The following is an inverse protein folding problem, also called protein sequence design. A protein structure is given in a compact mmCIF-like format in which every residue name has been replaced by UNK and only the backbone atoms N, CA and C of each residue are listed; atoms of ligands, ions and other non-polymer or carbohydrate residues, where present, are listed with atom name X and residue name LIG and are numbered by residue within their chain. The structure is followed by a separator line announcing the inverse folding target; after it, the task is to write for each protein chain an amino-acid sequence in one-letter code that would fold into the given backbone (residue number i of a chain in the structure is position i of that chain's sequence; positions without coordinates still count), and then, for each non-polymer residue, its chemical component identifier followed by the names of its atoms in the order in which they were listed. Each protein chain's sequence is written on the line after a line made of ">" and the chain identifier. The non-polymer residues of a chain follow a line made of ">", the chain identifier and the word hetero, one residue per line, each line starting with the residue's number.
data_IF_570851188813
#
_entry.id   IF_570851188813
#
_cell.length_a   1.000
_cell.length_b   1.000
_cell.length_c   1.000
_cell.angle_alpha   90.00
_cell.angle_beta   90.00
_cell.angle_gamma   90.00
#
_symmetry.space_group_name_H-M   'P 1'
#
loop_
_entity.id
_entity.type
_entity.pdbx_description
1 polymer ?
#
# COMPACT_ATOMS: atom_id res chain seq x y z
N UNK A 1 -2.46 -22.28 -53.75
CA UNK A 1 -2.33 -21.02 -54.17
C UNK A 1 -2.56 -20.10 -52.41
N UNK A 2 -1.36 -19.90 -51.86
CA UNK A 2 -1.68 -18.94 -50.53
C UNK A 2 -1.40 -17.63 -50.87
N UNK A 3 -1.36 -15.98 -50.40
CA UNK A 3 -1.23 -16.01 -48.55
C UNK A 3 -1.28 -14.79 -48.30
N UNK A 4 -1.29 -14.56 -46.67
CA UNK A 4 -1.06 -13.79 -46.20
C UNK A 4 -2.37 -12.99 -45.48
N UNK A 5 -2.94 -13.21 -44.08
CA UNK A 5 -1.97 -12.41 -43.07
C UNK A 5 -3.11 -11.43 -42.03
N UNK A 6 -3.31 -11.40 -41.10
CA UNK A 6 -2.40 -11.05 -40.40
C UNK A 6 -3.27 -11.45 -38.87
N UNK A 7 -2.41 -11.94 -37.64
CA UNK A 7 -2.91 -11.34 -36.66
C UNK A 7 -2.23 -9.99 -35.88
N UNK A 8 -3.00 -9.35 -35.38
CA UNK A 8 -2.09 -8.40 -34.36
C UNK A 8 -3.06 -8.23 -33.32
N UNK A 9 -1.45 -8.42 -32.33
CA UNK A 9 -1.91 -8.26 -31.00
C UNK A 9 -2.81 -6.86 -30.51
N UNK A 10 -3.33 -6.48 -29.72
CA UNK A 10 -3.79 -5.65 -28.70
C UNK A 10 -4.80 -5.36 -28.12
N UNK A 11 -4.21 -5.61 -26.85
CA UNK A 11 -5.50 -5.50 -25.42
C UNK A 11 -5.83 -3.92 -26.13
N UNK A 12 -7.55 -4.66 -25.13
CA UNK A 12 -7.60 -3.75 -23.51
C UNK A 12 -8.57 -4.79 -22.98
N UNK A 13 -7.90 -5.73 -21.68
CA UNK A 13 -8.43 -6.33 -20.42
C UNK A 13 -9.19 -5.39 -19.22
N UNK A 14 -9.31 -3.46 -19.32
CA UNK A 14 -10.09 -2.87 -19.08
C UNK A 14 -11.24 -2.87 -18.51
N UNK A 15 -11.71 -2.37 -20.49
CA UNK A 15 -12.95 -2.39 -20.58
C UNK A 15 -14.08 -3.65 -19.59
N UNK A 16 -13.83 -5.15 -20.24
CA UNK A 16 -14.52 -6.32 -19.78
C UNK A 16 -14.66 -6.19 -18.01
N UNK A 17 -13.62 -5.72 -17.49
CA UNK A 17 -13.62 -5.43 -16.26
C UNK A 17 -14.94 -4.57 -15.52
N UNK A 18 -15.22 -3.49 -16.31
CA UNK A 18 -16.11 -2.48 -16.26
C UNK A 18 -17.65 -2.83 -16.69
N UNK A 19 -17.82 -3.93 -17.70
CA UNK A 19 -18.83 -4.10 -17.83
C UNK A 19 -19.69 -5.43 -17.38
N UNK A 20 -18.68 -6.10 -16.33
CA UNK A 20 -19.13 -7.21 -15.33
C UNK A 20 -19.28 -6.46 -14.09
N UNK A 21 -18.66 -5.39 -14.15
CA UNK A 21 -18.94 -4.73 -12.51
C UNK A 21 -20.27 -4.00 -12.85
N UNK A 22 -20.56 -3.48 -13.78
CA UNK A 22 -21.98 -2.73 -14.28
C UNK A 22 -23.29 -3.37 -14.23
N UNK A 23 -22.89 -5.17 -14.63
CA UNK A 23 -24.15 -5.86 -14.76
C UNK A 23 -24.24 -6.15 -13.42
N UNK A 24 -23.42 -6.61 -12.64
CA UNK A 24 -22.93 -7.21 -11.29
C UNK A 24 -24.23 -6.14 -10.25
N UNK A 25 -23.56 -4.94 -9.90
CA UNK A 25 -24.08 -3.67 -9.31
C UNK A 25 -25.44 -3.20 -9.77
N UNK A 26 -25.96 -3.31 -10.86
CA UNK A 26 -27.38 -2.93 -11.38
C UNK A 26 -28.19 -4.17 -11.62
N UNK A 27 -28.67 -5.18 -10.38
CA UNK A 27 -29.69 -5.86 -11.43
C UNK A 27 -30.85 -5.46 -12.11
N UNK A 28 -31.64 -6.48 -12.49
CA UNK A 28 -32.69 -5.83 -13.16
C UNK A 28 -33.76 -5.44 -12.12
N UNK A 29 -34.99 -4.43 -12.39
CA UNK A 29 -36.15 -3.78 -11.73
C UNK A 29 -36.62 -4.81 -11.17
N UNK A 30 -37.13 -5.28 -9.90
CA UNK A 30 -37.59 -6.11 -8.81
C UNK A 30 -39.30 -6.09 -9.13
N UNK A 31 -39.99 -6.85 -8.87
CA UNK A 31 -41.14 -7.24 -8.82
C UNK A 31 -41.91 -6.00 -7.61
N UNK A 32 -43.13 -5.09 -7.80
CA UNK A 32 -43.36 -4.38 -7.24
C UNK A 32 -43.10 -4.24 -5.65
N UNK A 33 -42.02 -3.57 -5.62
CA UNK A 33 -41.41 -2.64 -4.17
C UNK A 33 -42.09 -1.29 -4.29
N UNK A 34 -42.52 -1.12 -3.34
CA UNK A 34 -42.53 0.24 -2.77
C UNK A 34 -41.58 1.42 -3.41
N UNK A 35 -41.88 2.72 -4.36
CA UNK A 35 -40.85 3.46 -4.28
C UNK A 35 -39.72 3.68 -3.14
N UNK A 36 -40.20 3.56 -1.82
CA UNK A 36 -39.75 4.06 -1.16
C UNK A 36 -38.81 2.98 -0.88
N UNK A 37 -38.93 1.79 -0.72
CA UNK A 37 -37.91 0.34 -0.39
C UNK A 37 -37.01 0.51 -1.47
N UNK A 38 -37.13 1.26 -2.88
CA UNK A 38 -36.03 1.06 -4.11
C UNK A 38 -35.21 2.03 -3.65
N UNK A 39 -35.79 3.48 -3.47
CA UNK A 39 -34.72 4.10 -2.84
C UNK A 39 -34.19 3.88 -1.84
N UNK A 40 -34.47 3.56 -0.33
CA UNK A 40 -33.72 3.47 0.08
C UNK A 40 -32.54 2.00 -0.02
N UNK A 41 -32.72 0.80 -0.42
CA UNK A 41 -31.98 0.07 -1.24
C UNK A 41 -30.63 0.96 -2.22
N UNK A 42 -31.26 1.75 -3.14
CA UNK A 42 -30.61 2.03 -4.15
C UNK A 42 -29.32 3.37 -3.56
N UNK A 43 -30.07 4.22 -2.11
CA UNK A 43 -29.12 5.19 -1.56
C UNK A 43 -28.10 4.33 -0.39
N UNK A 44 -28.75 3.16 0.00
CA UNK A 44 -27.35 2.25 0.74
C UNK A 44 -26.44 1.92 0.08
N UNK A 45 -26.62 1.59 -1.33
CA UNK A 45 -25.87 0.99 -2.50
C UNK A 45 -24.50 1.56 -2.92
N UNK A 46 -25.39 3.08 -2.93
CA UNK A 46 -24.58 4.16 -3.21
C UNK A 46 -23.78 5.10 -2.08
N UNK A 47 -24.22 5.04 -1.23
CA UNK A 47 -23.39 5.44 0.10
C UNK A 47 -21.92 4.41 0.41
N UNK A 48 -22.26 3.14 0.25
CA UNK A 48 -20.77 2.12 0.04
C UNK A 48 -20.07 2.65 -1.25
N UNK A 49 -20.62 2.97 -2.17
CA UNK A 49 -19.78 3.16 -3.24
C UNK A 49 -19.16 4.51 -3.16
N UNK A 50 -19.51 5.47 -3.32
CA UNK A 50 -18.89 6.62 -2.56
C UNK A 50 -17.76 6.64 -1.33
N UNK A 51 -18.25 5.43 0.09
CA UNK A 51 -17.06 4.94 0.54
C UNK A 51 -16.22 4.43 0.32
N UNK A 52 -16.18 3.82 -1.07
CA UNK A 52 -15.06 2.92 -1.68
C UNK A 52 -14.48 3.54 -2.26
N UNK A 53 -15.07 4.72 -3.25
CA UNK A 53 -13.96 6.13 -3.98
C UNK A 53 -13.23 6.63 -3.01
N UNK A 54 -13.64 7.00 -1.87
CA UNK A 54 -13.44 7.60 -1.04
C UNK A 54 -12.43 7.10 -0.57
N UNK A 55 -11.86 6.22 0.03
CA UNK A 55 -11.05 4.65 0.23
C UNK A 55 -10.08 4.78 -0.58
N UNK A 56 -10.48 4.29 -2.14
CA UNK A 56 -9.83 4.20 -3.17
C UNK A 56 -8.19 5.49 -3.49
N UNK A 57 -9.13 6.54 -2.80
CA UNK A 57 -8.33 7.74 -3.36
C UNK A 57 -7.71 8.32 -2.16
N UNK A 58 -7.70 7.84 -0.71
CA UNK A 58 -6.82 8.32 0.45
C UNK A 58 -5.66 6.79 0.11
N UNK A 59 -6.05 5.91 -0.28
CA UNK A 59 -5.04 4.52 -0.38
C UNK A 59 -3.63 5.19 -1.28
N UNK A 60 -4.55 5.29 -2.61
CA UNK A 60 -3.60 5.64 -3.76
C UNK A 60 -2.45 7.14 -3.48
N UNK A 61 -3.17 8.11 -2.36
CA UNK A 61 -2.57 9.09 -1.98
C UNK A 61 -1.44 9.10 -1.12
N UNK A 62 -1.96 7.73 -0.01
CA UNK A 62 -0.66 7.28 0.80
C UNK A 62 0.42 6.24 -0.24
N UNK A 63 0.10 5.72 -0.97
CA UNK A 63 0.76 4.82 -1.71
C UNK A 63 1.82 5.80 -2.47
N UNK A 64 1.26 7.10 -3.15
CA UNK A 64 1.81 8.27 -3.76
C UNK A 64 2.97 8.56 -2.93
N UNK A 65 2.69 9.28 -1.35
CA UNK A 65 3.76 9.29 -0.53
C UNK A 65 4.74 8.55 -0.38
N UNK A 66 4.72 7.25 -0.23
CA UNK A 66 5.12 6.05 0.00
C UNK A 66 6.84 6.11 -1.23
N UNK A 67 6.15 6.64 -2.39
CA UNK A 67 7.20 6.23 -3.53
C UNK A 67 7.40 7.29 -3.60
N UNK A 68 7.23 8.57 -3.65
CA UNK A 68 7.89 10.19 -3.22
C UNK A 68 9.02 9.90 -1.74
N UNK A 69 8.85 9.03 -1.04
CA UNK A 69 10.03 8.76 -0.35
C UNK A 69 11.03 8.37 -0.82
N UNK A 70 10.57 6.97 -1.46
CA UNK A 70 11.59 5.77 -2.12
C UNK A 70 12.65 7.07 -3.03
N UNK A 71 11.45 6.94 -4.11
CA UNK A 71 12.44 7.81 -5.26
C UNK A 71 13.13 9.43 -4.88
N UNK A 72 12.81 10.34 -4.04
CA UNK A 72 13.21 11.14 -3.36
C UNK A 72 14.46 11.33 -2.93
N UNK A 73 14.89 10.15 -2.24
CA UNK A 73 16.52 9.83 -1.91
C UNK A 73 16.39 10.90 -0.31
N UNK A 74 15.77 11.19 0.06
CA UNK A 74 15.93 11.96 0.96
C UNK A 74 15.98 11.31 2.49
N UNK A 75 15.96 11.28 3.87
CA UNK A 75 16.12 10.89 4.86
C UNK A 75 15.01 10.40 5.38
N UNK A 76 14.11 9.28 5.77
CA UNK A 76 13.44 9.10 6.33
C UNK A 76 13.12 8.40 7.71
N UNK A 77 11.97 8.27 8.69
CA UNK A 77 11.88 7.68 9.48
C UNK A 77 10.61 6.43 9.38
N UNK A 78 11.24 5.42 10.02
CA UNK A 78 10.79 4.01 10.34
C UNK A 78 9.13 4.23 10.42
N UNK A 79 9.05 5.35 11.59
CA UNK A 79 7.39 6.02 11.61
C UNK A 79 6.51 5.83 11.04
N UNK A 80 7.13 7.42 9.60
CA UNK A 80 6.45 7.45 8.95
C UNK A 80 6.26 6.45 7.87
N UNK A 81 6.66 5.68 7.35
CA UNK A 81 6.66 4.50 6.55
C UNK A 81 5.30 3.82 7.23
N UNK A 82 5.95 3.54 8.00
CA UNK A 82 4.94 2.46 8.67
C UNK A 82 3.59 3.35 8.92
N UNK A 83 3.16 4.38 9.20
CA UNK A 83 1.89 5.03 9.29
C UNK A 83 1.22 5.52 7.80
N UNK A 84 2.12 5.42 6.68
CA UNK A 84 1.49 5.15 5.11
C UNK A 84 0.67 4.02 5.06
N UNK A 85 1.36 3.16 5.57
CA UNK A 85 1.14 1.11 5.17
C UNK A 85 0.19 1.31 5.85
N UNK A 86 -0.37 1.37 7.19
CA UNK A 86 -0.93 1.22 7.83
C UNK A 86 -2.68 2.08 7.49
N UNK A 87 -2.79 3.41 6.81
CA UNK A 87 -3.05 4.21 6.38
C UNK A 87 -4.13 3.37 4.49
N UNK A 88 -2.47 3.01 4.10
CA UNK A 88 -3.29 1.99 2.64
C UNK A 88 -3.60 0.45 3.34
N UNK A 89 -3.68 -0.11 4.58
CA UNK A 89 -3.82 -1.31 4.42
C UNK A 89 -5.96 -0.75 5.10
N UNK A 90 -5.94 0.28 6.22
CA UNK A 90 -7.06 0.92 6.46
C UNK A 90 -8.08 0.73 5.59
N UNK A 91 -7.27 1.63 4.73
CA UNK A 91 -8.47 2.26 3.47
C UNK A 91 -8.25 0.91 2.75
N UNK A 92 -7.60 -0.36 2.23
CA UNK A 92 -7.91 -1.45 1.62
C UNK A 92 -8.97 -2.23 2.17
N UNK A 93 -8.68 -2.32 3.14
CA UNK A 93 -10.10 -2.95 3.73
C UNK A 93 -11.34 -2.33 4.29
N UNK A 94 -11.70 -0.95 4.21
CA UNK A 94 -13.09 -0.11 3.50
C UNK A 94 -13.32 -0.72 2.23
N UNK A 95 -12.56 -0.44 0.93
CA UNK A 95 -12.90 -0.95 -0.20
C UNK A 95 -13.62 -2.31 0.01
N UNK A 96 -12.62 -3.89 0.61
CA UNK A 96 -13.43 -4.94 0.49
C UNK A 96 -14.46 -4.67 1.46
N UNK A 97 -15.00 -3.98 2.64
CA UNK A 97 -15.78 -3.78 3.59
C UNK A 97 -16.78 -3.43 2.23
N UNK A 98 -16.94 -2.64 1.82
CA UNK A 98 -17.68 -1.63 0.81
C UNK A 98 -18.16 -2.45 -0.47
N UNK A 99 -17.53 -3.24 -0.77
CA UNK A 99 -18.04 -4.15 -1.84
C UNK A 99 -18.38 -5.48 -1.14
N UNK A 100 -18.39 -5.95 -0.09
CA UNK A 100 -18.76 -7.20 0.19
C UNK A 100 -20.20 -7.02 0.97
N UNK A 101 -20.77 -5.29 0.98
CA UNK A 101 -21.91 -4.72 1.54
C UNK A 101 -22.77 -4.52 0.13
N UNK A 102 -22.11 -3.57 -0.78
CA UNK A 102 -22.92 -3.77 -2.10
C UNK A 102 -23.01 -5.13 -3.03
N UNK A 103 -22.69 -6.17 -2.86
CA UNK A 103 -23.05 -7.23 -3.52
C UNK A 103 -22.22 -8.69 -2.30
N UNK A 104 -23.17 -8.69 -1.66
CA UNK A 104 -23.33 -10.13 -0.55
C UNK A 104 -23.31 -11.33 -1.38
N UNK A 105 -22.10 -12.41 -0.97
CA UNK A 105 -21.79 -13.67 -1.62
C UNK A 105 -21.16 -13.39 -2.53
N UNK A 106 -20.71 -12.81 -3.23
CA UNK A 106 -19.91 -12.79 -4.43
C UNK A 106 -18.00 -12.52 -4.06
N UNK A 107 -17.72 -12.16 -3.47
CA UNK A 107 -16.71 -11.67 -2.82
C UNK A 107 -15.77 -12.27 -1.72
N UNK A 108 -16.36 -13.49 -0.86
CA UNK A 108 -16.50 -13.78 0.37
C UNK A 108 -14.81 -14.41 0.53
N UNK A 109 -14.12 -13.77 -0.22
CA UNK A 109 -12.37 -14.60 -0.52
C UNK A 109 -11.67 -13.57 -0.47
N UNK A 110 -12.56 -12.03 -0.41
CA UNK A 110 -11.26 -10.91 -0.63
C UNK A 110 -10.65 -10.55 0.96
N UNK A 111 -11.58 -10.94 2.13
CA UNK A 111 -10.96 -10.72 3.52
C UNK A 111 -9.81 -11.39 3.64
N UNK A 112 -9.69 -12.72 3.27
CA UNK A 112 -8.61 -13.85 3.29
C UNK A 112 -8.00 -13.47 2.45
N UNK A 113 -7.94 -12.83 1.14
CA UNK A 113 -6.86 -12.47 0.44
C UNK A 113 -6.05 -11.31 1.03
N UNK A 114 -6.87 -10.47 1.72
CA UNK A 114 -6.40 -8.88 2.63
C UNK A 114 -5.57 -9.48 3.63
N UNK A 115 -6.23 -10.61 4.23
CA UNK A 115 -5.61 -10.90 5.91
C UNK A 115 -3.98 -11.69 5.01
N UNK A 116 -4.20 -12.05 4.37
CA UNK A 116 -2.72 -12.97 3.77
C UNK A 116 -1.55 -12.10 3.22
N UNK A 117 -2.43 -10.79 2.47
CA UNK A 117 -1.20 -9.58 2.29
C UNK A 117 -1.30 -8.90 3.04
N UNK A 118 -1.51 -8.40 4.25
CA UNK A 118 -1.71 -7.46 5.36
C UNK A 118 -0.30 -8.40 5.94
N UNK A 119 -0.64 -9.83 6.39
CA UNK A 119 0.41 -10.29 7.20
C UNK A 119 1.85 -10.79 6.54
N UNK A 120 2.03 -10.64 5.15
CA UNK A 120 3.23 -10.69 4.43
C UNK A 120 3.57 -9.47 4.61
N UNK A 121 2.98 -8.17 4.51
CA UNK A 121 3.52 -6.68 4.68
C UNK A 121 4.25 -6.84 6.23
N UNK A 122 3.02 -6.89 6.91
CA UNK A 122 3.95 -6.97 8.71
C UNK A 122 5.41 -7.85 9.17
N UNK A 123 5.07 -8.48 8.58
CA UNK A 123 6.28 -9.42 8.15
C UNK A 123 7.55 -9.09 7.69
N UNK A 124 7.50 -8.13 6.71
CA UNK A 124 8.57 -7.48 5.93
C UNK A 124 8.53 -6.03 6.86
N UNK A 125 7.48 -5.34 7.32
CA UNK A 125 7.80 -4.28 7.99
C UNK A 125 8.82 -4.32 9.58
N UNK A 126 8.12 -5.65 9.72
CA UNK A 126 8.71 -5.70 11.41
C UNK A 126 10.23 -6.87 11.46
N UNK A 127 10.56 -7.00 10.06
CA UNK A 127 12.11 -7.36 9.95
C UNK A 127 13.50 -6.12 10.45
N UNK A 128 13.70 -6.48 11.86
CA UNK A 128 14.66 -6.12 12.60
C UNK A 128 15.86 -6.43 11.89
N UNK A 129 16.75 -5.79 11.75
CA UNK A 129 17.60 -5.13 10.75
C UNK A 129 19.14 -6.72 11.37
N UNK A 130 19.22 -7.64 10.83
CA UNK A 130 20.07 -8.47 12.06
C UNK A 130 20.87 -7.86 12.79
N UNK A 131 21.23 -8.02 14.04
CA UNK A 131 22.48 -7.59 15.26
C UNK A 131 23.33 -7.81 14.41
N UNK A 132 23.66 -6.40 13.99
CA UNK A 132 24.81 -6.04 13.63
C UNK A 132 26.22 -6.77 14.07
N UNK A 133 27.24 -6.90 12.99
CA UNK A 133 28.62 -8.09 13.45
C UNK A 133 29.51 -6.46 13.96
N UNK A 134 29.91 -7.02 15.11
CA UNK A 134 31.00 -5.62 15.08
C UNK A 134 31.26 -5.97 16.71
N UNK A 135 32.68 -5.56 17.18
CA UNK A 135 33.05 -5.23 18.88
C UNK A 135 31.84 -4.67 19.28
N UNK A 136 32.21 -5.31 20.46
CA UNK A 136 31.11 -5.15 21.37
C UNK A 136 32.08 -3.40 22.15
N UNK A 137 32.74 -3.41 22.00
CA UNK A 137 33.57 -2.35 22.19
C UNK A 137 34.52 -1.59 20.88
N UNK A 138 34.49 -0.39 20.83
CA UNK A 138 35.29 0.40 19.58
C UNK A 138 35.92 1.17 19.79
N UNK A 139 37.48 1.60 19.88
CA UNK A 139 37.86 2.59 20.41
C UNK A 139 37.24 3.87 20.03
N UNK A 140 37.30 5.12 20.57
CA UNK A 140 36.89 6.39 19.55
C UNK A 140 38.31 6.65 18.94
N UNK A 141 39.80 6.49 19.45
CA UNK A 141 40.23 6.36 18.40
C UNK A 141 40.34 6.09 16.81
N UNK A 142 39.26 4.79 16.81
CA UNK A 142 39.42 3.79 15.73
C UNK A 142 37.86 3.93 14.77
N UNK A 143 36.89 4.69 15.68
CA UNK A 143 35.40 5.25 15.42
C UNK A 143 35.65 6.13 14.29
N UNK A 144 34.81 6.56 13.20
CA UNK A 144 34.66 6.74 11.77
C UNK A 144 33.55 6.79 10.82
N UNK A 145 32.72 7.37 10.05
CA UNK A 145 31.86 7.45 9.68
C UNK A 145 31.79 5.76 8.60
N UNK A 146 32.79 5.12 8.77
CA UNK A 146 32.66 3.49 8.40
C UNK A 146 31.82 2.76 9.49
N UNK A 147 31.85 3.41 10.79
CA UNK A 147 31.20 2.86 11.64
C UNK A 147 30.08 3.38 12.35
N UNK A 148 29.47 3.78 11.61
CA UNK A 148 28.26 4.86 11.77
C UNK A 148 26.52 3.42 12.10
N UNK A 149 27.14 2.48 11.40
CA UNK A 149 26.31 1.42 11.47
C UNK A 149 25.80 0.68 13.10
N UNK A 150 27.30 0.98 13.85
CA UNK A 150 27.74 0.65 14.77
C UNK A 150 27.01 1.30 16.18
N UNK A 151 27.53 2.81 15.73
CA UNK A 151 27.88 4.12 16.86
C UNK A 151 26.88 5.07 16.28
N UNK A 152 26.07 5.09 15.79
CA UNK A 152 25.42 5.80 15.47
C UNK A 152 25.84 7.50 14.79
N UNK A 153 25.10 7.75 14.20
CA UNK A 153 25.35 9.31 13.02
C UNK A 153 26.22 9.89 14.31
N UNK A 154 26.27 9.94 15.54
CA UNK A 154 26.62 11.40 16.65
C UNK A 154 28.21 10.70 16.61
N UNK A 155 28.51 9.62 16.68
CA UNK A 155 29.48 8.85 17.41
C UNK A 155 30.48 8.98 16.21
N UNK A 156 29.64 8.66 14.92
CA UNK A 156 30.67 8.59 13.48
C UNK A 156 30.73 9.67 13.33
N UNK A 157 30.15 11.14 13.32
CA UNK A 157 30.66 12.53 13.33
C UNK A 157 32.08 12.66 13.96
N UNK A 158 31.71 12.95 15.13
CA UNK A 158 32.92 12.93 16.40
C UNK A 158 34.23 12.18 15.69
N UNK A 159 34.18 11.00 15.63
CA UNK A 159 35.56 10.57 14.99
C UNK A 159 35.71 10.66 13.70
N UNK A 160 35.57 11.51 12.57
CA UNK A 160 35.74 12.24 11.74
C UNK A 160 36.38 13.40 12.41
N UNK A 161 36.04 14.34 13.17
CA UNK A 161 36.54 15.34 13.73
C UNK A 161 37.51 15.69 14.11
N UNK A 162 37.42 14.65 15.32
CA UNK A 162 39.55 14.43 15.87
C UNK A 162 40.35 14.04 14.58
N UNK A 163 39.73 13.55 13.41
CA UNK A 163 40.94 13.18 12.36
C UNK A 163 41.37 14.62 11.31
N UNK A 164 40.07 15.86 11.54
CA UNK A 164 40.68 17.53 11.36
C UNK A 164 41.96 17.40 11.83
N UNK A 165 42.97 17.92 11.13
CA UNK A 165 44.16 19.08 11.70
C UNK A 165 43.59 20.07 12.59
N UNK A 166 43.97 20.06 13.83
CA UNK A 166 44.01 20.89 14.88
C UNK A 166 42.92 20.81 15.70
N UNK A 167 42.11 19.36 15.82
CA UNK A 167 41.43 19.58 16.90
C UNK A 167 42.09 17.97 17.85
N UNK A 168 42.55 18.61 19.00
CA UNK A 168 42.84 17.87 19.93
C UNK A 168 42.12 16.72 20.98
#
# INVERSE_FOLDING_TARGET
>A
MNPAGSDPEGRPGMLRIFSYLKESLFPAPPPELSYEEFCDGFRKRYSHFRSLLTANNNALQAMADLEKIYYGGESYRMAVIRSKITTILVNVYKMVRSLLAMSPGRYGELEKIFDSIGSGLEQIVERTPARRQGPLILSLTEVSLKHRLLIGDKMANLGELTRLPGVV
#
